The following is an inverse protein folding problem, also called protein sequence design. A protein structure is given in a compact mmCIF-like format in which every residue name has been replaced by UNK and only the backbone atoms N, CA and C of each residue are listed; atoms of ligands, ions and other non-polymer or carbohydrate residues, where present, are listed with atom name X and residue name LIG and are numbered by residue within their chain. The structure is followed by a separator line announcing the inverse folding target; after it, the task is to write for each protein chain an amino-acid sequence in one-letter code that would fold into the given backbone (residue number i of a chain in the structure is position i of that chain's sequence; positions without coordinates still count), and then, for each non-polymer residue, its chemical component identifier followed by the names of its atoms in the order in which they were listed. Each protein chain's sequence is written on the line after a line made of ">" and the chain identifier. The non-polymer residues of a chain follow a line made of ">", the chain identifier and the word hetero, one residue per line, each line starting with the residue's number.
data_IF_109325156501
#
_entry.id   IF_109325156501
#
_cell.length_a   1.000
_cell.length_b   1.000
_cell.length_c   1.000
_cell.angle_alpha   90.00
_cell.angle_beta   90.00
_cell.angle_gamma   90.00
#
_symmetry.space_group_name_H-M   'P 1'
#
loop_
_entity.id
_entity.type
_entity.pdbx_description
1 polymer ?
#
# COMPACT_ATOMS: atom_id res chain seq x y z
N UNK A 1 3.46 -2.83 1.20
CA UNK A 1 2.98 -1.72 1.33
C UNK A 1 2.39 -1.27 2.53
N UNK A 2 1.94 0.24 2.66
CA UNK A 2 1.29 -0.05 4.34
C UNK A 2 0.88 1.55 4.42
N UNK A 3 -0.22 2.06 5.24
CA UNK A 3 -1.52 2.94 5.19
C UNK A 3 -1.49 3.29 6.45
N UNK A 4 -0.93 4.97 6.23
CA UNK A 4 -1.03 5.76 7.64
C UNK A 4 -1.94 6.85 7.26
N UNK A 5 -3.00 7.08 8.44
CA UNK A 5 -3.88 8.44 8.19
C UNK A 5 -3.75 9.47 9.27
N UNK A 6 -3.94 10.90 8.69
CA UNK A 6 -3.68 11.71 9.70
C UNK A 6 -4.42 12.89 8.93
N UNK A 7 -4.83 14.59 9.67
CA UNK A 7 -5.42 15.41 9.55
C UNK A 7 -4.46 16.22 9.21
N UNK A 8 -4.85 17.00 8.19
CA UNK A 8 -3.84 17.88 7.37
C UNK A 8 -4.41 19.34 8.12
N UNK A 9 -4.12 20.45 9.20
CA UNK A 9 -4.79 21.23 9.25
C UNK A 9 -6.01 21.07 10.43
N UNK A 10 -7.10 20.70 9.57
CA UNK A 10 -8.26 20.62 9.68
C UNK A 10 -8.89 18.38 9.69
N UNK A 11 -9.80 18.30 10.89
CA UNK A 11 -10.22 17.44 10.82
C UNK A 11 -11.29 17.20 9.07
N UNK A 12 -11.83 17.84 8.76
CA UNK A 12 -12.13 17.83 7.43
C UNK A 12 -11.26 17.06 6.14
N UNK A 13 -9.40 17.72 6.52
CA UNK A 13 -8.65 17.58 5.69
C UNK A 13 -7.99 16.29 6.03
N UNK A 14 -8.60 14.93 6.36
CA UNK A 14 -7.81 13.77 6.44
C UNK A 14 -7.20 13.67 5.57
N UNK A 15 -5.84 12.86 5.19
CA UNK A 15 -5.33 12.51 3.92
C UNK A 15 -4.39 11.14 4.62
N UNK A 16 -4.23 9.93 3.71
CA UNK A 16 -3.76 8.97 3.78
C UNK A 16 -2.55 8.72 2.72
N UNK A 17 -1.61 8.49 3.66
CA UNK A 17 -0.39 7.91 3.21
C UNK A 17 -0.16 6.74 2.72
N UNK A 18 -0.18 6.45 1.33
CA UNK A 18 0.29 4.91 0.88
C UNK A 18 1.59 4.96 0.63
N UNK A 19 2.78 3.91 0.90
CA UNK A 19 4.06 3.93 0.76
C UNK A 19 4.26 2.23 0.54
N UNK A 20 5.87 2.51 -0.30
CA UNK A 20 6.01 1.57 -0.77
C UNK A 20 7.59 1.56 -0.01
N UNK A 21 7.88 0.34 0.69
CA UNK A 21 8.82 0.24 1.59
C UNK A 21 10.09 -1.07 1.29
N UNK A 22 11.39 -0.37 0.47
CA UNK A 22 12.14 -1.90 0.56
C UNK A 22 12.83 -2.24 1.63
N UNK A 23 12.46 -3.33 1.69
CA UNK A 23 12.84 -3.93 3.09
C UNK A 23 14.09 -4.05 3.45
N UNK A 24 14.97 -4.41 1.99
CA UNK A 24 16.92 -4.78 2.46
C UNK A 24 17.34 -3.56 2.77
N UNK A 25 16.91 -2.35 1.70
CA UNK A 25 17.80 -0.97 1.36
C UNK A 25 17.20 -0.16 2.53
N UNK A 26 15.86 -0.97 3.51
CA UNK A 26 15.65 0.16 4.63
C UNK A 26 15.25 1.07 3.99
N UNK A 27 14.33 1.76 3.14
CA UNK A 27 14.13 3.25 2.75
C UNK A 27 12.67 2.89 1.70
N UNK A 28 12.03 4.04 1.77
CA UNK A 28 11.17 4.15 1.00
C UNK A 28 11.17 4.58 -0.36
N UNK A 29 10.48 3.60 -1.40
CA UNK A 29 11.27 3.69 -2.33
C UNK A 29 10.12 4.83 -3.50
N UNK A 30 8.85 4.95 -2.88
CA UNK A 30 7.59 5.95 -3.20
C UNK A 30 6.52 5.88 -2.31
N UNK A 31 6.00 6.70 -2.11
CA UNK A 31 4.71 7.55 -1.73
C UNK A 31 3.89 8.28 -2.07
N UNK A 32 2.73 8.19 -1.90
CA UNK A 32 1.34 9.00 -2.33
C UNK A 32 0.69 9.61 -0.99
N UNK A 33 -0.11 10.36 -1.49
CA UNK A 33 -1.02 11.65 -0.16
C UNK A 33 -1.93 11.42 -1.05
N UNK A 34 -3.20 10.92 -0.47
CA UNK A 34 -4.80 11.37 -0.69
C UNK A 34 -5.86 10.80 -0.36
N UNK A 35 -7.19 10.61 -1.14
CA UNK A 35 -7.79 9.91 -0.18
C UNK A 35 -7.56 8.67 -0.64
N UNK A 36 -8.40 7.82 0.51
CA UNK A 36 -8.75 6.06 0.73
C UNK A 36 -8.93 5.65 -0.66
N UNK A 37 -8.69 6.08 -1.57
CA UNK A 37 -9.48 5.49 -2.66
C UNK A 37 -8.65 5.20 -4.31
N UNK A 38 -9.20 4.13 -5.39
CA UNK A 38 -8.35 3.36 -6.25
C UNK A 38 -7.68 4.35 -7.06
N UNK A 39 -7.83 5.41 -7.14
CA UNK A 39 -7.31 6.64 -8.01
C UNK A 39 -6.20 7.23 -7.05
N UNK A 40 -6.49 7.13 -6.08
CA UNK A 40 -4.77 7.35 -5.21
C UNK A 40 -3.96 5.95 -5.24
N UNK A 41 -4.50 4.77 -5.10
CA UNK A 41 -3.72 3.58 -5.39
C UNK A 41 -2.93 3.50 -6.72
N UNK A 42 -3.66 3.98 -7.52
CA UNK A 42 -3.17 3.59 -9.01
C UNK A 42 -2.30 4.94 -9.64
N UNK A 43 -1.84 5.91 -8.74
CA UNK A 43 -1.27 6.94 -8.82
C UNK A 43 0.63 6.19 -8.24
N UNK A 44 0.10 5.48 -7.05
CA UNK A 44 1.57 4.90 -6.38
C UNK A 44 1.61 3.56 -7.34
N UNK A 45 0.28 3.04 -7.81
CA UNK A 45 0.91 1.74 -8.89
C UNK A 45 2.05 2.43 -10.19
N UNK A 46 1.46 3.61 -10.42
CA UNK A 46 2.28 4.38 -11.44
C UNK A 46 3.82 4.46 -11.82
N UNK A 47 4.22 5.28 -10.14
CA UNK A 47 5.55 5.08 -9.58
C UNK A 47 6.03 3.88 -9.27
N UNK A 48 5.73 2.94 -9.08
CA UNK A 48 5.91 1.52 -8.85
C UNK A 48 6.22 1.07 -10.17
N UNK A 49 5.79 0.78 -11.16
CA UNK A 49 5.65 0.46 -12.41
C UNK A 49 8.03 -0.11 -12.79
N UNK A 50 8.85 1.10 -12.49
CA UNK A 50 9.92 0.54 -12.26
C UNK A 50 10.83 -0.21 -11.38
N UNK A 51 9.65 -1.11 -10.88
CA UNK A 51 10.33 -1.76 -9.50
C UNK A 51 9.68 -3.11 -9.57
N UNK A 52 10.74 -4.10 -8.72
CA UNK A 52 10.06 -5.20 -8.47
C UNK A 52 9.40 -5.46 -7.10
N UNK A 53 8.22 -5.15 -7.22
CA UNK A 53 7.34 -4.98 -5.72
C UNK A 53 6.88 -6.49 -5.69
N UNK A 54 7.32 -7.22 -4.34
CA UNK A 54 6.94 -8.91 -4.27
C UNK A 54 5.57 -8.66 -3.13
N UNK A 55 5.77 -7.57 -2.11
CA UNK A 55 5.09 -7.68 -1.57
C UNK A 55 4.13 -6.81 -0.93
N UNK A 56 2.64 -7.09 -0.74
CA UNK A 56 1.75 -6.42 -0.36
C UNK A 56 1.14 -6.72 0.99
N UNK A 57 1.51 -5.03 1.83
CA UNK A 57 0.94 -5.38 3.23
C UNK A 57 -0.30 -4.00 3.16
N UNK A 58 -1.48 -4.71 3.41
CA UNK A 58 -2.44 -4.29 3.04
C UNK A 58 -3.52 -4.68 4.69
N UNK A 59 -3.84 -3.80 5.81
CA UNK A 59 -4.98 -4.12 6.57
C UNK A 59 -6.06 -5.44 5.94
N UNK A 60 -5.90 -5.92 5.08
CA UNK A 60 -7.02 -6.76 4.66
C UNK A 60 -8.02 -5.94 4.21
N UNK A 61 -7.90 -5.17 3.26
CA UNK A 61 -8.97 -3.95 2.89
C UNK A 61 -9.66 -5.13 1.30
N UNK A 62 -10.54 -4.84 1.31
CA UNK A 62 -11.10 -6.02 0.11
C UNK A 62 -10.56 -5.52 -1.40
N UNK A 63 -10.50 -4.04 -1.63
CA UNK A 63 -10.40 -3.74 -2.38
C UNK A 63 -8.95 -4.33 -2.95
N UNK A 64 -7.92 -5.55 -2.26
CA UNK A 64 -6.39 -6.08 -2.66
C UNK A 64 -6.62 -7.48 -3.02
N UNK A 65 -8.30 -7.56 -2.39
CA UNK A 65 -8.54 -9.45 -2.77
C UNK A 65 -8.60 -9.39 -4.12
N UNK A 66 -8.45 -8.38 -5.31
CA UNK A 66 -8.18 -9.08 -6.64
C UNK A 66 -7.11 -8.09 -7.20
N UNK A 67 -5.91 -8.52 -7.04
CA UNK A 67 -4.47 -7.84 -7.53
C UNK A 67 -4.71 -7.95 -8.71
N UNK A 68 -3.70 -6.85 -9.78
CA UNK A 68 -3.72 -7.40 -10.94
C UNK A 68 -3.03 -8.69 -11.73
N UNK A 69 -3.94 -9.30 -12.61
CA UNK A 69 -3.28 -10.32 -13.21
C UNK A 69 -1.64 -10.26 -13.19
N UNK A 70 -1.38 -11.61 -12.51
CA UNK A 70 0.16 -11.67 -12.41
C UNK A 70 1.31 -11.81 -11.30
N UNK A 71 0.16 -11.11 -10.19
CA UNK A 71 0.81 -10.21 -8.85
C UNK A 71 0.05 -10.88 -7.68
N UNK A 72 1.18 -12.11 -6.81
CA UNK A 72 0.59 -12.63 -5.46
C UNK A 72 0.35 -11.46 -4.63
N UNK A 73 -0.28 -11.20 -4.25
CA UNK A 73 -1.09 -10.76 -3.02
C UNK A 73 -0.79 -11.99 -1.77
N UNK A 74 0.36 -11.72 -0.95
CA UNK A 74 0.65 -12.64 0.53
C UNK A 74 -0.29 -11.82 1.78
N UNK A 75 -1.04 -12.64 2.43
CA UNK A 75 -1.87 -11.56 3.80
C UNK A 75 -0.90 -12.33 4.67
N UNK A 76 -0.40 -11.54 5.55
CA UNK A 76 0.04 -11.68 7.03
C UNK A 76 -0.26 -12.27 7.71
N UNK A 77 -1.75 -12.23 8.13
CA UNK A 77 -3.14 -13.45 8.78
C UNK A 77 -2.42 -14.78 8.30
N UNK A 78 -2.36 -15.07 7.07
CA UNK A 78 -1.92 -16.62 6.66
C UNK A 78 -0.51 -17.22 7.00
N UNK A 79 0.67 -16.21 7.62
CA UNK A 79 1.61 -16.32 7.62
C UNK A 79 1.54 -16.74 9.32
N UNK A 80 1.08 -15.76 9.91
CA UNK A 80 0.26 -16.15 11.76
C UNK A 80 -0.64 -17.04 12.07
N UNK A 81 -1.09 -17.90 10.81
CA UNK A 81 -2.21 -18.53 11.51
C UNK A 81 -1.23 -20.00 11.11
N UNK A 82 -0.53 -20.28 10.58
CA UNK A 82 0.17 -21.42 10.35
C UNK A 82 1.15 -21.48 11.25
N UNK A 83 1.07 -21.27 12.86
CA UNK A 83 2.35 -21.68 13.79
C UNK A 83 1.50 -22.55 14.79
#
# INVERSE_FOLDING_TARGET
>A
MDEQWGYVGAKSRQRWLFYAYDRLRKTVVAHVFGERTMATLGRLMSLLSPFDVVIWMTDGWPLYESPPEGKAARNQQAIYAAN
#
